data_IF_781766466744
#
_entry.id   IF_781766466744
#
_cell.length_a   1.000
_cell.length_b   1.000
_cell.length_c   1.000
_cell.angle_alpha   90.00
_cell.angle_beta   90.00
_cell.angle_gamma   90.00
#
_symmetry.space_group_name_H-M   'P 1'
#
loop_
_entity.id
_entity.type
_entity.pdbx_description
1 polymer ?
#
# COMPACT_ATOMS: atom_id res chain seq x y z
N UNK A 1 -1.53 -0.95 7.34
CA UNK A 1 0.02 -1.47 7.61
C UNK A 1 -0.21 -3.15 7.77
N UNK A 2 -0.60 -3.57 7.93
CA UNK A 2 -0.57 -5.24 7.71
C UNK A 2 -0.27 -5.35 6.79
N UNK A 3 -0.93 -5.18 5.37
CA UNK A 3 -0.59 -5.51 3.90
C UNK A 3 0.93 -5.25 3.77
N UNK A 4 1.26 -4.12 3.66
CA UNK A 4 2.94 -3.61 4.02
C UNK A 4 3.70 -4.06 4.76
N UNK A 5 3.73 -4.83 5.83
CA UNK A 5 4.89 -5.50 6.66
C UNK A 5 4.89 -7.04 5.85
N UNK A 6 3.96 -7.30 5.65
CA UNK A 6 3.94 -8.71 4.78
C UNK A 6 4.51 -8.75 3.38
N UNK A 7 4.58 -7.73 2.71
CA UNK A 7 4.84 -8.18 1.05
C UNK A 7 6.42 -8.30 1.26
N UNK A 8 6.50 -9.86 0.10
CA UNK A 8 7.83 -10.03 -0.10
C UNK A 8 7.87 -9.22 -1.60
N UNK A 9 9.54 -9.40 -1.83
CA UNK A 9 10.12 -9.60 -3.23
C UNK A 9 9.47 -9.88 -4.34
N UNK A 10 8.74 -11.58 -4.26
CA UNK A 10 8.25 -12.35 -5.03
C UNK A 10 6.68 -11.51 -5.60
N UNK A 11 6.27 -10.60 -4.83
CA UNK A 11 4.72 -9.89 -4.64
C UNK A 11 5.53 -8.45 -5.81
N UNK A 12 6.56 -8.42 -6.11
CA UNK A 12 6.52 -7.25 -6.34
C UNK A 12 6.61 -7.64 -8.14
N UNK A 13 6.53 -6.85 -9.14
CA UNK A 13 6.25 -6.73 -10.29
C UNK A 13 7.00 -5.66 -10.90
N UNK A 14 8.23 -5.21 -11.63
CA UNK A 14 8.84 -4.33 -11.56
C UNK A 14 8.52 -3.98 -13.43
N UNK A 15 8.33 -5.05 -13.85
CA UNK A 15 8.03 -4.98 -14.82
C UNK A 15 6.28 -4.18 -15.62
N UNK A 16 5.55 -4.56 -14.79
CA UNK A 16 4.34 -4.19 -14.70
C UNK A 16 4.09 -2.80 -13.90
N UNK A 17 5.09 -2.61 -13.11
CA UNK A 17 5.35 -1.22 -12.50
C UNK A 17 4.43 -1.25 -11.32
N UNK A 18 4.52 -2.44 -10.52
CA UNK A 18 3.27 -2.35 -9.42
C UNK A 18 3.74 -3.78 -7.98
N UNK A 19 2.76 -3.96 -7.27
CA UNK A 19 2.91 -5.12 -6.62
C UNK A 19 1.52 -5.75 -5.95
N UNK A 20 1.67 -6.77 -5.73
CA UNK A 20 0.90 -8.13 -5.52
C UNK A 20 0.42 -8.31 -4.24
N UNK A 21 -0.48 -7.26 -4.02
CA UNK A 21 -1.21 -7.51 -2.34
C UNK A 21 -1.92 -8.71 -2.06
N UNK A 22 -1.33 -9.63 -1.60
CA UNK A 22 -1.26 -11.57 -1.24
C UNK A 22 -1.71 -11.59 0.02
N UNK A 23 -0.84 -10.48 0.78
CA UNK A 23 -0.85 -11.40 2.64
C UNK A 23 -0.90 -10.31 3.04
N UNK A 24 -1.47 -10.39 4.64
CA UNK A 24 -1.76 -9.26 5.31
C UNK A 24 -0.97 -10.25 6.87
N UNK A 25 -0.09 -9.51 7.63
CA UNK A 25 0.28 -9.93 9.12
C UNK A 25 -0.67 -8.73 10.15
N UNK A 26 -1.55 -9.87 10.84
CA UNK A 26 -2.17 -9.35 11.95
C UNK A 26 -1.41 -10.52 13.20
N UNK A 27 -0.74 -9.36 13.73
CA UNK A 27 -0.29 -10.21 14.98
C UNK A 27 0.57 -10.58 14.47
N UNK A 28 0.74 -12.24 15.38
CA UNK A 28 1.80 -13.22 14.74
C UNK A 28 1.51 -13.91 13.53
N UNK A 29 0.33 -13.85 12.89
CA UNK A 29 0.20 -14.33 11.78
C UNK A 29 0.11 -13.95 10.27
N UNK A 30 0.31 -14.77 9.40
CA UNK A 30 0.05 -14.05 7.95
C UNK A 30 -1.26 -14.73 7.52
N UNK A 31 -2.29 -14.18 6.42
CA UNK A 31 -3.60 -14.32 6.73
C UNK A 31 -3.16 -13.57 5.05
N UNK A 32 -4.30 -14.75 4.15
CA UNK A 32 -5.15 -14.04 3.04
C UNK A 32 -5.99 -12.83 3.25
N UNK A 33 -6.16 -11.88 2.25
CA UNK A 33 -7.50 -11.15 2.37
C UNK A 33 -8.40 -12.11 2.41
N UNK A 34 -9.53 -11.52 3.52
CA UNK A 34 -10.79 -12.11 3.54
C UNK A 34 -11.75 -12.53 1.85
N UNK A 35 -11.50 -11.36 1.34
CA UNK A 35 -12.26 -11.53 0.17
C UNK A 35 -11.27 -10.99 -0.99
N UNK A 36 -11.59 -12.22 -1.57
CA UNK A 36 -11.00 -12.27 -3.17
C UNK A 36 -10.81 -10.95 -3.93
N UNK A 37 -11.67 -9.70 -3.81
CA UNK A 37 -11.50 -8.70 -4.57
C UNK A 37 -10.52 -7.89 -3.55
N UNK A 38 -9.93 -8.09 -2.60
CA UNK A 38 -9.36 -7.23 -1.98
C UNK A 38 -7.65 -8.18 -2.44
N UNK A 39 -7.82 -9.12 -2.75
CA UNK A 39 -6.07 -9.29 -3.56
C UNK A 39 -6.35 -8.59 -5.13
N UNK A 40 -5.40 -7.68 -4.87
CA UNK A 40 -5.25 -6.47 -5.94
C UNK A 40 -3.60 -6.35 -6.42
N UNK A 41 -3.30 -5.65 -7.79
CA UNK A 41 -2.05 -5.15 -7.86
C UNK A 41 -2.31 -3.73 -7.77
N UNK A 42 -1.63 -3.46 -6.75
CA UNK A 42 -1.39 -1.77 -6.87
C UNK A 42 0.14 -1.24 -7.36
N UNK A 43 -0.78 -0.32 -8.87
CA UNK A 43 0.26 0.45 -9.35
C UNK A 43 1.50 1.07 -8.74
N UNK A 44 2.79 1.13 -8.74
CA UNK A 44 3.64 2.02 -7.61
C UNK A 44 3.46 3.63 -9.01
N UNK A 45 3.23 4.98 -8.20
CA UNK A 45 3.64 5.56 -8.98
C UNK A 45 5.53 6.36 -8.95
N UNK A 46 5.49 7.14 -9.65
CA UNK A 46 6.95 7.10 -10.09
C UNK A 46 8.11 7.59 -9.29
N UNK A 47 8.05 7.96 -7.82
CA UNK A 47 8.68 7.90 -6.56
C UNK A 47 8.49 6.70 -6.04
N UNK A 48 7.30 5.88 -6.04
CA UNK A 48 7.61 4.74 -5.40
C UNK A 48 8.59 3.68 -6.51
N UNK A 49 8.09 3.83 -7.26
CA UNK A 49 8.82 2.63 -8.44
C UNK A 49 10.07 3.30 -8.25
N UNK A 50 10.93 4.31 -8.25
CA UNK A 50 11.96 4.46 -7.39
C UNK A 50 12.33 3.79 -6.07
N UNK A 51 11.69 4.32 -4.99
CA UNK A 51 12.44 3.59 -3.77
C UNK A 51 12.16 2.14 -3.91
N UNK A 52 11.54 1.61 -4.63
CA UNK A 52 11.02 0.43 -4.83
C UNK A 52 12.78 -0.60 -5.45
N UNK A 53 13.05 -0.40 -6.37
CA UNK A 53 14.31 -0.27 -6.48
C UNK A 53 14.79 -0.51 -6.32
N UNK A 54 15.31 0.74 -5.24
CA UNK A 54 16.31 0.70 -3.87
C UNK A 54 16.27 -0.42 -2.78
N UNK A 55 14.84 -0.51 -2.43
CA UNK A 55 14.30 -1.81 -1.37
C UNK A 55 14.86 -3.36 -2.15
N UNK A 56 14.77 -3.52 -3.39
CA UNK A 56 14.92 -4.67 -4.13
C UNK A 56 16.32 -4.52 -3.93
N UNK A 57 17.17 -3.80 -4.27
CA UNK A 57 18.50 -3.64 -4.38
C UNK A 57 19.25 -4.25 -2.78
N UNK A 58 18.11 -3.74 -1.71
CA UNK A 58 19.10 -3.95 -0.39
C UNK A 58 18.41 -5.18 0.09
N UNK A 59 17.37 -5.67 -0.46
CA UNK A 59 16.89 -7.37 -0.05
C UNK A 59 17.79 -8.04 -0.56
N UNK A 60 18.42 -8.37 -2.16
CA UNK A 60 19.10 -8.85 -2.58
C UNK A 60 19.89 -10.00 -1.38
N UNK A 61 20.72 -9.95 -0.18
CA UNK A 61 21.03 -10.25 0.62
C UNK A 61 20.21 -10.78 1.41
N UNK A 62 18.96 -10.77 1.62
CA UNK A 62 17.91 -11.08 2.97
C UNK A 62 17.61 -12.66 2.46
N UNK A 63 17.80 -13.57 3.83
CA UNK A 63 17.44 -15.02 3.66
C UNK A 63 15.76 -15.01 3.32
N UNK A 64 15.52 -16.05 2.06
CA UNK A 64 14.08 -16.66 2.13
C UNK A 64 13.60 -17.42 3.49
N UNK A 65 12.17 -16.73 3.73
CA UNK A 65 11.98 -17.71 4.90
C UNK A 65 10.59 -18.39 4.81
N UNK A 66 10.11 -19.42 5.24
CA UNK A 66 9.08 -20.52 5.59
C UNK A 66 7.94 -19.98 6.09
N UNK A 67 6.91 -19.43 5.76
CA UNK A 67 5.49 -18.56 6.15
C UNK A 67 4.38 -19.77 6.18
N UNK A 68 3.94 -20.38 7.48
CA UNK A 68 2.26 -20.50 7.47
C UNK A 68 1.60 -19.48 7.07
N UNK A 69 0.75 -19.26 5.94
CA UNK A 69 -0.38 -18.36 5.29
C UNK A 69 -1.72 -18.73 6.10
N UNK A 70 -2.48 -18.43 6.72
CA UNK A 70 -3.86 -19.06 7.27
C UNK A 70 -4.95 -18.35 5.60
N UNK A 71 -5.39 -19.40 5.10
CA UNK A 71 -6.63 -19.13 3.52
C UNK A 71 -7.67 -18.96 4.35
N UNK A 72 -8.80 -18.42 3.27
CA UNK A 72 -9.63 -17.79 3.45
C UNK A 72 -10.59 -18.62 4.41
N UNK A 73 -10.84 -19.81 4.53
CA UNK A 73 -11.35 -20.73 5.60
C UNK A 73 -11.06 -20.46 7.19
N UNK A 74 -9.84 -19.75 7.24
CA UNK A 74 -9.36 -19.44 8.24
C UNK A 74 -9.19 -21.11 9.33
N UNK A 75 -9.02 -21.77 8.53
CA UNK A 75 -8.43 -23.13 9.13
C UNK A 75 -7.17 -23.87 8.30
N UNK A 76 -7.61 -23.95 7.16
CA UNK A 76 -6.46 -24.21 5.99
C UNK A 76 -5.11 -23.15 5.99
N UNK A 77 -3.66 -23.44 6.17
CA UNK A 77 -2.59 -23.46 6.28
C UNK A 77 -1.62 -23.74 4.87
N UNK A 78 -0.76 -22.92 4.42
CA UNK A 78 0.14 -23.19 3.53
C UNK A 78 0.91 -22.38 3.71
N UNK A 79 2.17 -23.39 3.20
CA UNK A 79 3.54 -22.79 3.45
C UNK A 79 3.80 -22.07 2.06
N UNK A 80 4.00 -20.64 2.28
CA UNK A 80 4.86 -20.48 1.38
C UNK A 80 6.73 -19.80 1.87
N UNK A 81 7.37 -20.35 0.92
CA UNK A 81 8.93 -19.55 0.64
C UNK A 81 9.25 -18.28 -0.06
N UNK A 82 8.99 -17.32 0.99
CA UNK A 82 9.72 -15.95 0.23
C UNK A 82 10.23 -15.14 1.20
N UNK A 83 10.66 -13.96 0.62
CA UNK A 83 11.48 -13.16 0.78
C UNK A 83 11.16 -11.44 1.83
N UNK A 84 10.89 -11.49 2.83
CA UNK A 84 10.40 -9.99 3.29
C UNK A 84 11.11 -8.64 2.94
N UNK A 85 10.12 -7.84 2.55
CA UNK A 85 11.14 -7.28 2.15
C UNK A 85 11.39 -5.66 3.29
N UNK A 86 10.25 -5.62 4.30
CA UNK A 86 10.62 -4.32 5.22
C UNK A 86 11.12 -5.17 6.20
N UNK A 87 12.23 -4.68 6.87
CA UNK A 87 13.16 -5.21 7.64
C UNK A 87 13.76 -4.16 8.52
N UNK A 88 13.92 -4.63 10.02
CA UNK A 88 14.59 -2.86 11.03
C UNK A 88 16.00 -3.25 10.42
N UNK A 89 16.55 -1.96 10.11
CA UNK A 89 17.87 -2.10 9.52
C UNK A 89 19.14 -2.33 10.54
N UNK A 90 18.91 -2.22 11.92
CA UNK A 90 19.82 -2.76 12.81
C UNK A 90 20.19 -3.80 13.38
N UNK A 91 18.40 -4.49 13.57
CA UNK A 91 18.27 -6.21 13.38
C UNK A 91 18.00 -7.19 12.81
N UNK A 92 17.69 -7.14 11.43
CA UNK A 92 17.59 -8.08 10.31
C UNK A 92 16.46 -8.33 10.36
N UNK A 93 15.57 -8.01 11.40
CA UNK A 93 14.46 -8.80 11.81
C UNK A 93 12.88 -8.07 11.01
N UNK A 94 12.02 -8.92 10.22
CA UNK A 94 10.81 -8.28 9.60
C UNK A 94 10.05 -7.31 10.56
N UNK A 95 9.39 -6.43 9.74
CA UNK A 95 9.22 -5.25 11.33
C UNK A 95 7.50 -5.99 10.86
N UNK A 96 7.15 -6.18 12.37
CA UNK A 96 5.45 -5.84 12.98
C UNK A 96 4.98 -4.45 13.32
N UNK A 97 3.23 -4.79 13.24
CA UNK A 97 2.57 -3.97 13.40
C UNK A 97 2.97 -2.61 14.33
N UNK A 98 3.71 -3.66 15.75
CA UNK A 98 4.19 -2.88 17.25
C UNK A 98 5.55 -1.85 16.61
N UNK A 99 6.20 -2.53 15.91
CA UNK A 99 7.68 -2.23 15.76
C UNK A 99 7.44 -1.06 14.93
N UNK A 100 6.80 -0.82 13.35
CA UNK A 100 6.47 0.00 12.51
C UNK A 100 5.84 1.17 13.60
N UNK A 101 4.64 1.00 14.10
CA UNK A 101 4.01 2.19 15.61
C UNK A 101 4.92 3.13 16.14
N UNK A 102 5.41 1.98 16.47
CA UNK A 102 6.87 3.02 17.49
C UNK A 102 7.79 3.24 16.57
N UNK A 103 8.26 3.18 15.45
CA UNK A 103 9.52 4.00 14.35
C UNK A 103 8.76 5.26 13.99
N UNK A 104 7.29 5.05 13.70
CA UNK A 104 6.88 5.79 13.14
C UNK A 104 6.42 7.20 13.85
N UNK A 105 6.14 6.96 14.99
CA UNK A 105 5.38 7.68 16.17
C UNK A 105 7.10 8.72 16.52
N UNK A 106 8.25 7.53 16.54
CA UNK A 106 9.23 8.42 17.46
C UNK A 106 9.56 9.19 16.09
N UNK A 107 9.98 8.92 15.13
CA UNK A 107 9.96 9.69 13.14
C UNK A 107 8.78 11.14 13.01
N UNK A 108 7.59 11.03 13.74
CA UNK A 108 6.88 12.24 13.96
C UNK A 108 7.41 13.39 14.47
N UNK A 109 7.67 12.61 16.15
CA UNK A 109 8.52 13.15 16.97
C UNK A 109 8.99 14.15 17.02
N UNK A 110 10.27 13.65 15.74
CA UNK A 110 11.63 14.34 15.43
C UNK A 110 11.29 15.47 14.83
N UNK A 111 10.45 15.45 13.84
CA UNK A 111 9.88 15.94 12.23
C UNK A 111 8.87 17.07 12.73
N UNK A 112 8.72 16.90 14.14
CA UNK A 112 7.76 18.37 14.76
C UNK A 112 6.43 18.10 14.50
N UNK A 113 6.15 16.66 13.96
CA UNK A 113 4.43 16.36 13.60
C UNK A 113 3.73 15.70 14.41
N UNK A 114 2.47 16.14 14.69
CA UNK A 114 1.24 15.94 15.98
C UNK A 114 1.28 14.53 15.72
N UNK A 115 1.39 13.72 16.43
CA UNK A 115 1.10 11.99 16.29
C UNK A 115 0.08 11.40 15.73
N UNK A 116 0.13 10.75 14.55
CA UNK A 116 -0.96 10.06 13.91
C UNK A 116 -0.28 8.91 13.60
N UNK A 117 -1.69 7.69 13.39
CA UNK A 117 -1.06 6.34 12.99
C UNK A 117 -0.09 6.32 11.40
N UNK A 118 0.43 5.32 11.21
CA UNK A 118 0.79 5.04 9.98
C UNK A 118 -0.13 4.84 9.01
N UNK A 119 -1.31 3.94 9.14
CA UNK A 119 -2.56 3.93 8.50
C UNK A 119 -3.05 5.43 7.87
N UNK A 120 -2.61 6.60 8.42
CA UNK A 120 -3.13 7.91 7.71
C UNK A 120 -2.52 8.26 6.38
N UNK A 121 -1.38 7.92 6.13
CA UNK A 121 -0.62 7.91 5.33
C UNK A 121 -1.68 7.38 4.15
N UNK A 122 -2.21 6.30 3.91
CA UNK A 122 -3.88 5.59 3.02
C UNK A 122 -4.62 7.40 2.95
N UNK A 123 -5.19 7.25 3.21
CA UNK A 123 -5.88 8.73 3.55
C UNK A 123 -5.07 10.15 3.01
N UNK A 124 -4.26 10.09 3.36
CA UNK A 124 -3.08 11.72 2.62
C UNK A 124 -2.92 10.94 0.86
N UNK A 125 -2.36 10.03 0.90
CA UNK A 125 -2.37 9.65 -1.03
C UNK A 125 -3.81 9.48 -1.36
N UNK A 126 -4.75 9.05 -1.11
CA UNK A 126 -5.88 8.85 -1.48
C UNK A 126 -6.68 10.05 -2.10
N UNK A 127 -6.60 11.07 -0.49
CA UNK A 127 -6.92 12.72 -1.01
C UNK A 127 -6.08 13.66 -2.00
N UNK A 128 -4.47 13.12 -1.95
CA UNK A 128 -3.73 14.08 -2.51
C UNK A 128 -4.19 13.37 -4.55
N UNK A 129 -4.60 12.22 -4.93
CA UNK A 129 -5.07 11.93 -5.84
C UNK A 129 -6.17 12.47 -6.31
N UNK A 130 -7.38 12.57 -5.16
CA UNK A 130 -8.41 12.92 -6.07
C UNK A 130 -8.60 14.20 -6.05
N UNK A 131 -7.55 15.21 -4.91
CA UNK A 131 -7.33 16.61 -5.58
C UNK A 131 -6.27 17.06 -6.44
N UNK A 132 -6.31 16.04 -7.04
CA UNK A 132 -5.02 15.96 -8.80
C UNK A 132 -6.12 15.48 -9.82
N UNK A 133 -7.51 15.50 -9.25
CA UNK A 133 -8.33 14.86 -10.58
C UNK A 133 -8.39 13.57 -10.86
N UNK A 134 -7.48 12.69 -10.43
CA UNK A 134 -7.23 11.25 -10.65
C UNK A 134 -9.08 10.53 -10.95
N UNK A 135 -8.95 9.33 -11.80
CA UNK A 135 -10.49 9.10 -11.72
C UNK A 135 -10.68 7.98 -10.29
N UNK A 136 -11.88 8.22 -9.56
CA UNK A 136 -12.44 7.92 -8.63
C UNK A 136 -12.37 6.44 -8.58
N UNK A 137 -12.79 5.35 -10.02
CA UNK A 137 -12.36 4.29 -9.90
C UNK A 137 -11.23 3.88 -9.55
N UNK A 138 -10.44 4.00 -10.12
CA UNK A 138 -8.43 4.07 -10.04
C UNK A 138 -8.14 3.92 -8.91
N UNK A 139 -8.32 5.40 -8.22
CA UNK A 139 -8.23 5.47 -6.66
C UNK A 139 -8.79 3.77 -5.89
N UNK A 140 -10.08 3.93 -6.10
CA UNK A 140 -10.89 2.67 -5.74
C UNK A 140 -9.76 1.68 -5.84
N UNK A 141 -9.98 1.64 -6.82
CA UNK A 141 -8.63 0.11 -7.51
C UNK A 141 -7.50 -0.11 -6.29
N UNK A 142 -6.66 1.11 -6.62
CA UNK A 142 -5.38 0.79 -5.75
C UNK A 142 -5.94 0.93 -4.20
N UNK A 143 -6.99 1.62 -3.93
CA UNK A 143 -7.04 1.27 -2.17
C UNK A 143 -7.54 -0.12 -1.91
N UNK A 144 -8.09 -0.82 -2.83
CA UNK A 144 -8.54 -2.19 -2.82
C UNK A 144 -10.35 -2.01 -2.21
N UNK A 145 -11.42 -1.37 -2.69
CA UNK A 145 -12.74 -1.20 -2.55
C UNK A 145 -13.12 -1.68 -3.28
N UNK A 146 -14.06 -2.20 -3.36
CA UNK A 146 -15.33 -2.89 -4.49
C UNK A 146 -15.62 -2.34 -5.56
N UNK A 147 -15.56 -0.46 -4.82
CA UNK A 147 -16.55 0.01 -5.67
C UNK A 147 -16.02 1.74 -5.31
N UNK A 148 -16.49 2.95 -5.62
CA UNK A 148 -16.34 4.37 -5.27
C UNK A 148 -16.64 4.92 -3.94
N UNK A 149 -18.16 3.96 -4.18
CA UNK A 149 -19.04 4.26 -2.66
C UNK A 149 -17.90 5.03 -1.22
N UNK A 150 -16.98 3.80 -0.86
CA UNK A 150 -16.47 4.07 0.20
C UNK A 150 -15.28 5.30 -0.32
N UNK A 151 -14.79 5.75 -1.21
CA UNK A 151 -14.12 6.96 -1.63
C UNK A 151 -15.15 8.06 -1.36
N UNK A 152 -15.80 7.89 -1.68
CA UNK A 152 -16.54 9.27 -2.19
C UNK A 152 -17.37 9.80 -0.75
N UNK A 153 -17.84 9.11 0.15
CA UNK A 153 -18.10 8.55 1.53
C UNK A 153 -17.03 9.61 2.40
N UNK A 154 -15.45 9.08 2.17
CA UNK A 154 -14.67 9.85 2.78
C UNK A 154 -14.10 10.76 2.60
N UNK A 155 -14.31 11.14 1.06
CA UNK A 155 -13.12 11.92 0.43
C UNK A 155 -14.07 13.18 -0.43
N UNK A 156 -15.48 12.93 -0.49
CA UNK A 156 -16.38 13.95 -1.44
C UNK A 156 -16.74 15.27 -1.09
N UNK A 157 -16.55 15.38 0.43
CA UNK A 157 -16.43 17.00 0.64
C UNK A 157 -15.41 17.33 -0.21
N UNK A 158 -14.17 16.86 -0.52
CA UNK A 158 -12.70 17.13 -1.03
C UNK A 158 -12.47 17.63 -2.75
N UNK A 159 -13.34 16.48 -3.42
CA UNK A 159 -13.61 16.87 -4.57
C UNK A 159 -14.21 17.93 -4.65
N UNK A 160 -13.62 19.28 -5.59
CA UNK A 160 -13.61 20.55 -5.41
C UNK A 160 -15.06 20.33 -5.88
N UNK A 161 -16.22 21.22 -4.92
CA UNK A 161 -17.34 22.15 -6.07
C UNK A 161 -17.03 22.92 -6.77
N UNK A 162 -16.10 23.98 -6.62
CA UNK A 162 -15.64 24.81 -7.81
C UNK A 162 -14.42 24.63 -8.10
N UNK A 163 -14.63 23.49 -9.54
CA UNK A 163 -13.65 23.23 -10.27
C UNK A 163 -13.21 23.78 -11.39
N UNK A 164 -11.87 24.48 -11.18
CA UNK A 164 -11.10 24.52 -12.11
C UNK A 164 -11.87 24.24 -13.46
N UNK A 165 -11.77 25.00 -14.62
CA UNK A 165 -12.74 24.70 -15.91
C UNK A 165 -11.63 23.71 -16.39
N UNK A 166 -12.15 22.39 -16.86
CA UNK A 166 -11.57 21.07 -16.79
C UNK A 166 -11.98 21.36 -18.33
N UNK A 167 -12.56 21.82 -19.52
CA UNK A 167 -12.55 21.86 -20.86
C UNK A 167 -11.10 21.42 -21.35
N UNK A 168 -9.80 22.49 -20.97
CA UNK A 168 -8.67 22.59 -21.26
C UNK A 168 -7.70 21.27 -21.06
N UNK A 169 -8.23 20.58 -19.75
CA UNK A 169 -7.36 19.82 -19.73
C UNK A 169 -8.03 18.46 -20.31
N UNK A 170 -9.67 18.12 -20.16
CA UNK A 170 -9.89 17.66 -21.37
C UNK A 170 -9.66 17.48 -22.47
N UNK A 171 -9.96 18.58 -23.18
CA UNK A 171 -9.46 18.91 -24.54
C UNK A 171 -7.81 18.31 -25.32
N UNK A 172 -6.94 18.53 -24.14
CA UNK A 172 -5.60 18.02 -24.05
C UNK A 172 -5.85 16.57 -24.55
N UNK A 173 -6.63 15.93 -23.46
CA UNK A 173 -6.81 14.25 -23.25
C UNK A 173 -7.62 13.60 -24.35
N UNK A 174 -8.38 14.82 -24.74
CA UNK A 174 -8.78 14.06 -26.04
C UNK A 174 -8.25 14.85 -27.39
N UNK A 175 -7.16 15.17 -27.63
CA UNK A 175 -6.56 15.31 -28.39
C UNK A 175 -6.52 16.40 -29.21
N UNK A 176 -7.64 17.67 -28.84
CA UNK A 176 -7.80 18.57 -29.51
C UNK A 176 -6.48 19.67 -28.81
#
# INVERSE_FOLDING_TARGET
MSEVIALAVEDVDMEAGGVHVRRARVAAEYKVPKERSRIRFVELIAPALELMQQILKDSAGYERTELEVIQRDNVTRKKERITLLFRNSVSGIPWSGQNVSEWFTAHLKRSGVAHRGANQCRHTFASQAISSYVPLEWVARQLGHTDTTMVKKHYGRWIPANTKSMAKIVSEMMGF
#
